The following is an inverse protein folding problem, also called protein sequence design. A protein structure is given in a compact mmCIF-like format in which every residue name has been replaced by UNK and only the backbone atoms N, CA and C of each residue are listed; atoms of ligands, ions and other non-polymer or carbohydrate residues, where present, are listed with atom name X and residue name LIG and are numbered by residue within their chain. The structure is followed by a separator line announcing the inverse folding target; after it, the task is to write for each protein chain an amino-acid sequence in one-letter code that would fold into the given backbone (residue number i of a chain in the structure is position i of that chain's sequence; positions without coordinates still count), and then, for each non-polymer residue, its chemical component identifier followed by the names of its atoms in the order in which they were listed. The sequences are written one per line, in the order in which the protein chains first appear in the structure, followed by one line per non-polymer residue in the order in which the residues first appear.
data_IF_301275655859
#
_entry.id   IF_301275655859
#
_cell.length_a   1.000
_cell.length_b   1.000
_cell.length_c   1.000
_cell.angle_alpha   90.00
_cell.angle_beta   90.00
_cell.angle_gamma   90.00
#
_symmetry.space_group_name_H-M   'P 1'
#
loop_
_entity.id
_entity.type
_entity.pdbx_description
1 polymer ?
#
# COMPACT_ATOMS: atom_id res chain seq x y z
N UNK A 1 -15.02 17.39 -38.27
CA UNK A 1 -14.64 17.49 -36.37
C UNK A 1 -13.64 16.47 -35.60
N UNK A 2 -12.55 16.86 -35.49
CA UNK A 2 -11.54 15.85 -34.69
C UNK A 2 -12.30 14.89 -33.59
N UNK A 3 -12.06 13.86 -33.77
CA UNK A 3 -12.74 13.02 -32.40
C UNK A 3 -11.96 13.15 -31.56
N UNK A 4 -12.38 13.55 -30.25
CA UNK A 4 -12.21 13.59 -28.49
C UNK A 4 -10.76 12.63 -28.42
N UNK A 5 -10.62 11.80 -28.84
CA UNK A 5 -9.59 10.90 -28.78
C UNK A 5 -8.50 10.88 -29.69
N UNK A 6 -8.57 11.94 -30.71
CA UNK A 6 -7.37 12.04 -31.59
C UNK A 6 -6.69 13.08 -30.55
N UNK A 7 -7.41 13.80 -29.66
CA UNK A 7 -6.47 14.68 -29.01
C UNK A 7 -6.07 14.01 -27.68
N UNK A 8 -6.87 13.47 -26.83
CA UNK A 8 -6.25 12.49 -26.14
C UNK A 8 -4.76 11.67 -26.34
N UNK A 9 -4.84 10.97 -27.65
CA UNK A 9 -3.81 10.03 -28.45
C UNK A 9 -2.78 11.14 -28.39
N UNK A 10 -2.69 12.62 -29.21
CA UNK A 10 -1.84 13.50 -29.25
C UNK A 10 -1.29 14.24 -28.15
N UNK A 11 -1.84 13.97 -26.94
CA UNK A 11 -1.33 14.68 -25.14
C UNK A 11 -1.09 13.57 -24.72
N UNK A 12 -0.72 12.07 -24.68
CA UNK A 12 -0.66 11.18 -24.27
C UNK A 12 0.93 10.47 -24.62
N UNK A 13 0.86 10.83 -25.86
CA UNK A 13 2.40 10.73 -26.68
C UNK A 13 3.82 11.06 -26.35
N UNK A 14 3.29 12.05 -25.52
CA UNK A 14 4.79 13.19 -25.47
C UNK A 14 5.52 12.46 -24.01
N UNK A 15 4.69 11.48 -23.15
CA UNK A 15 5.45 11.25 -21.82
C UNK A 15 5.94 9.83 -21.65
N UNK A 16 5.76 8.98 -23.08
CA UNK A 16 6.19 7.82 -23.37
C UNK A 16 7.31 7.68 -24.20
N UNK A 17 8.46 8.56 -23.84
CA UNK A 17 9.76 8.78 -24.83
C UNK A 17 10.69 7.80 -23.36
N UNK A 18 11.84 7.16 -23.87
CA UNK A 18 12.47 6.57 -23.17
C UNK A 18 13.63 7.58 -22.81
N UNK A 19 14.11 7.42 -21.31
CA UNK A 19 15.34 8.16 -21.41
C UNK A 19 16.30 7.79 -22.10
N UNK A 20 17.31 8.75 -23.08
CA UNK A 20 18.71 8.99 -23.17
C UNK A 20 18.63 10.04 -23.72
N UNK A 21 20.15 10.46 -23.82
CA UNK A 21 21.05 11.67 -24.61
C UNK A 21 20.90 12.88 -24.67
N UNK A 22 21.51 13.32 -24.41
CA UNK A 22 22.38 14.71 -25.04
C UNK A 22 23.32 14.50 -26.11
N UNK A 23 22.45 15.48 -27.32
CA UNK A 23 23.75 15.39 -28.16
C UNK A 23 22.92 16.31 -29.82
N UNK A 24 23.82 17.52 -29.52
CA UNK A 24 24.19 18.35 -30.36
C UNK A 24 22.84 18.77 -31.49
N UNK A 25 22.77 19.90 -31.61
CA UNK A 25 22.11 20.55 -33.05
C UNK A 25 22.23 21.95 -32.89
N UNK A 26 22.56 22.48 -33.67
CA UNK A 26 23.33 24.45 -33.81
C UNK A 26 22.19 25.38 -33.82
N UNK A 27 22.96 26.17 -33.69
CA UNK A 27 21.83 27.22 -32.90
C UNK A 27 21.41 28.12 -34.72
N UNK A 28 19.97 28.22 -34.63
CA UNK A 28 19.68 28.57 -36.04
C UNK A 28 19.54 30.46 -35.57
N UNK A 29 20.65 31.63 -36.47
CA UNK A 29 20.42 32.61 -36.52
C UNK A 29 19.14 33.37 -36.87
N UNK A 30 19.14 34.46 -35.81
CA UNK A 30 18.16 35.39 -35.70
C UNK A 30 18.07 36.65 -37.25
N UNK A 31 16.75 36.25 -38.31
CA UNK A 31 16.31 36.72 -39.28
C UNK A 31 15.86 38.05 -38.31
N UNK A 32 16.86 39.23 -38.03
CA UNK A 32 16.68 41.17 -37.79
C UNK A 32 15.46 41.09 -38.84
N UNK A 33 14.88 42.29 -38.23
CA UNK A 33 13.32 43.26 -38.84
C UNK A 33 12.84 43.00 -39.75
N UNK A 34 11.77 43.42 -38.33
CA UNK A 34 10.47 44.40 -38.35
C UNK A 34 10.08 44.24 -36.74
N UNK A 35 10.51 45.44 -36.11
CA UNK A 35 10.45 45.80 -35.25
C UNK A 35 9.44 46.89 -34.95
N UNK A 36 8.12 46.71 -34.97
CA UNK A 36 7.00 47.36 -34.73
C UNK A 36 6.43 46.74 -33.49
N UNK A 37 5.88 47.13 -32.85
CA UNK A 37 5.08 46.34 -31.65
C UNK A 37 5.43 45.02 -30.47
N UNK A 38 6.26 45.47 -29.45
CA UNK A 38 6.34 43.98 -28.31
C UNK A 38 4.86 43.46 -28.62
N UNK A 39 5.24 42.22 -28.74
CA UNK A 39 3.86 41.27 -28.17
C UNK A 39 3.27 41.49 -26.92
N UNK A 40 2.13 41.70 -26.10
CA UNK A 40 1.73 42.25 -25.37
C UNK A 40 1.46 40.83 -24.56
N UNK A 41 1.49 40.48 -23.34
CA UNK A 41 1.76 39.44 -22.10
C UNK A 41 0.62 38.82 -22.99
N UNK A 42 -0.25 38.61 -23.17
CA UNK A 42 -1.56 37.99 -23.69
C UNK A 42 -1.22 36.44 -25.08
N UNK A 43 -0.14 37.36 -25.73
CA UNK A 43 -0.11 36.49 -27.11
C UNK A 43 0.75 34.60 -26.21
N UNK A 44 1.04 34.40 -24.82
CA UNK A 44 1.32 33.42 -24.76
C UNK A 44 -0.10 32.52 -23.79
N UNK A 45 -1.15 31.62 -24.08
CA UNK A 45 -1.06 30.46 -23.60
C UNK A 45 -2.86 30.89 -23.04
N UNK A 46 -3.49 30.97 -23.77
CA UNK A 46 -5.03 30.36 -23.86
C UNK A 46 -5.67 29.38 -24.79
N UNK A 47 -5.46 28.01 -24.97
CA UNK A 47 -6.14 27.01 -25.10
C UNK A 47 -7.81 26.98 -26.16
N UNK A 48 -8.39 28.54 -25.23
CA UNK A 48 -9.63 29.27 -25.37
C UNK A 48 -9.47 29.25 -26.96
N UNK A 49 -8.12 30.56 -26.86
CA UNK A 49 -8.45 31.55 -28.16
C UNK A 49 -7.71 30.19 -29.49
N UNK A 50 -6.88 29.52 -28.88
CA UNK A 50 -6.80 28.46 -30.12
C UNK A 50 -7.63 27.48 -30.21
N UNK A 51 -8.23 27.19 -29.86
CA UNK A 51 -9.90 25.80 -29.77
C UNK A 51 -10.42 26.95 -31.10
N UNK A 52 -11.04 27.98 -30.73
CA UNK A 52 -11.65 28.56 -31.44
C UNK A 52 -11.40 29.56 -33.05
N UNK A 53 -10.04 29.39 -32.81
CA UNK A 53 -8.81 29.67 -34.12
C UNK A 53 -8.96 28.73 -35.24
N UNK A 54 -8.93 27.54 -34.67
CA UNK A 54 -8.65 26.38 -35.54
C UNK A 54 -10.32 25.79 -35.91
N UNK A 55 -11.54 25.71 -35.46
CA UNK A 55 -12.25 25.68 -35.91
C UNK A 55 -12.99 24.31 -34.93
N UNK A 56 -11.88 24.15 -33.83
CA UNK A 56 -12.52 22.54 -32.75
C UNK A 56 -13.85 23.05 -32.29
N UNK A 57 -14.23 24.13 -32.23
CA UNK A 57 -15.36 24.52 -31.37
C UNK A 57 -16.11 25.82 -32.17
N UNK A 58 -17.54 25.56 -31.80
CA UNK A 58 -18.40 27.12 -32.80
C UNK A 58 -19.21 27.82 -31.77
N UNK A 59 -19.09 27.54 -30.68
CA UNK A 59 -19.62 27.88 -29.10
C UNK A 59 -18.81 28.38 -27.95
N UNK A 60 -19.70 29.00 -26.84
CA UNK A 60 -18.71 28.78 -25.81
C UNK A 60 -18.98 27.65 -25.07
N UNK A 61 -20.50 26.85 -24.72
CA UNK A 61 -21.03 26.37 -24.31
C UNK A 61 -20.41 25.16 -25.20
N UNK A 62 -19.89 24.71 -26.50
CA UNK A 62 -19.45 23.57 -26.69
C UNK A 62 -18.31 23.67 -26.36
N UNK A 63 -17.19 24.82 -26.35
CA UNK A 63 -16.00 24.53 -25.43
C UNK A 63 -16.05 24.72 -24.16
N UNK A 64 -16.95 24.83 -23.50
CA UNK A 64 -17.83 24.34 -22.03
C UNK A 64 -16.87 22.60 -21.61
N UNK A 65 -18.12 22.56 -22.36
CA UNK A 65 -18.86 21.19 -22.85
C UNK A 65 -17.50 20.17 -23.15
N UNK A 66 -16.43 20.65 -24.13
CA UNK A 66 -15.32 19.82 -24.34
C UNK A 66 -13.87 19.96 -23.24
N UNK A 67 -13.96 20.94 -22.49
CA UNK A 67 -12.99 20.97 -21.79
C UNK A 67 -13.59 20.30 -20.39
N UNK A 68 -14.81 20.63 -19.91
CA UNK A 68 -15.35 19.31 -19.00
C UNK A 68 -15.12 18.07 -19.60
N UNK A 69 -15.33 17.81 -20.59
CA UNK A 69 -15.57 16.20 -21.08
C UNK A 69 -14.21 15.74 -20.78
N UNK A 70 -12.86 16.15 -21.54
CA UNK A 70 -11.40 16.18 -21.38
C UNK A 70 -11.10 16.19 -20.15
N UNK A 71 -11.31 17.07 -19.05
CA UNK A 71 -11.20 17.28 -17.87
C UNK A 71 -11.26 16.06 -17.13
N UNK A 72 -12.68 15.40 -17.01
CA UNK A 72 -13.00 14.59 -16.59
C UNK A 72 -12.45 12.91 -16.98
N UNK A 73 -12.05 13.17 -18.58
CA UNK A 73 -11.41 11.79 -19.40
C UNK A 73 -10.36 11.70 -18.35
N UNK A 74 -9.40 12.87 -18.34
CA UNK A 74 -7.94 13.28 -18.03
C UNK A 74 -8.15 12.85 -16.07
N UNK A 75 -8.79 12.98 -15.53
CA UNK A 75 -9.25 13.03 -14.22
C UNK A 75 -9.37 11.56 -13.85
N UNK A 76 -10.31 10.64 -14.94
CA UNK A 76 -10.16 9.14 -14.50
C UNK A 76 -9.18 8.53 -15.27
N UNK A 77 -8.29 8.97 -16.42
CA UNK A 77 -7.38 8.23 -16.67
C UNK A 77 -6.10 8.59 -15.66
N UNK A 78 -5.68 9.53 -15.13
CA UNK A 78 -5.06 9.56 -14.18
C UNK A 78 -5.35 8.80 -12.60
N UNK A 79 -6.60 8.74 -12.49
CA UNK A 79 -7.12 7.48 -11.36
C UNK A 79 -6.64 5.92 -11.98
N UNK A 80 -7.07 5.48 -12.66
CA UNK A 80 -7.03 4.57 -13.38
C UNK A 80 -5.71 4.36 -13.51
N UNK A 81 -4.83 4.88 -13.88
CA UNK A 81 -3.11 4.86 -13.91
C UNK A 81 -2.26 5.39 -12.19
N UNK A 82 -2.90 6.20 -10.95
CA UNK A 82 -3.17 6.05 -10.33
C UNK A 82 -3.29 4.83 -9.54
N UNK A 83 -4.00 3.30 -9.54
CA UNK A 83 -4.48 2.62 -9.05
C UNK A 83 -3.15 1.59 -9.67
N UNK A 84 -1.29 2.18 -9.23
CA UNK A 84 -1.08 1.18 -8.93
C UNK A 84 -1.35 -0.23 -8.28
N UNK A 85 -1.06 -1.29 -8.27
CA UNK A 85 -1.78 -2.51 -7.63
C UNK A 85 -1.45 -2.37 -5.69
N UNK A 86 -0.29 -1.29 -5.54
CA UNK A 86 -0.18 -1.10 -3.96
C UNK A 86 -2.26 -0.77 -3.36
N UNK A 87 -2.93 -0.42 -4.09
CA UNK A 87 -4.51 0.33 -3.89
C UNK A 87 -5.20 -1.20 -3.61
N UNK A 88 -4.83 -2.10 -4.19
CA UNK A 88 -5.76 -3.27 -3.82
C UNK A 88 -4.92 -4.02 -2.02
N UNK A 89 -3.78 -4.09 -2.16
CA UNK A 89 -3.19 -4.46 -1.47
C UNK A 89 -4.19 -3.46 0.12
N UNK A 90 -3.57 -1.69 -0.38
CA UNK A 90 -4.40 -1.43 0.97
C UNK A 90 -6.13 -1.40 1.37
N UNK A 91 -6.57 -1.98 0.41
CA UNK A 91 -8.07 -2.48 0.71
C UNK A 91 -8.54 -3.97 1.14
N UNK A 92 -7.20 -4.87 0.63
CA UNK A 92 -7.64 -5.86 1.46
C UNK A 92 -7.13 -5.87 3.03
N UNK A 93 -6.00 -5.69 3.12
CA UNK A 93 -5.56 -5.16 4.60
C UNK A 93 -6.48 -4.76 5.47
N UNK A 94 -7.23 -3.37 5.14
CA UNK A 94 -8.55 -2.86 5.63
C UNK A 94 -9.45 -3.98 5.84
N UNK A 95 -9.20 -4.66 5.09
CA UNK A 95 -10.70 -5.67 4.99
C UNK A 95 -10.38 -6.66 6.39
N UNK A 96 -9.11 -7.20 6.48
CA UNK A 96 -8.44 -7.91 7.45
C UNK A 96 -8.85 -7.41 7.94
N UNK A 97 -7.96 -5.90 8.87
CA UNK A 97 -8.05 -5.68 9.77
C UNK A 97 -9.67 -5.39 10.50
N UNK A 98 -10.59 -5.34 9.95
CA UNK A 98 -12.48 -5.05 10.23
C UNK A 98 -12.62 -6.65 10.29
N UNK A 99 -12.22 -7.66 9.55
CA UNK A 99 -12.81 -9.14 9.37
C UNK A 99 -12.03 -9.95 10.96
N UNK A 100 -11.02 -9.77 11.03
CA UNK A 100 -10.24 -10.47 12.33
C UNK A 100 -11.13 -10.30 13.71
N UNK A 101 -11.62 -8.49 14.25
CA UNK A 101 -11.92 -8.28 15.48
C UNK A 101 -13.65 -8.80 15.53
N UNK A 102 -14.28 -8.77 14.32
CA UNK A 102 -15.78 -9.11 13.84
C UNK A 102 -15.30 -10.49 14.22
N UNK A 103 -15.07 -11.39 13.52
CA UNK A 103 -14.80 -12.84 14.10
C UNK A 103 -14.15 -13.16 15.70
N UNK A 104 -13.65 -12.76 16.17
CA UNK A 104 -13.53 -12.75 17.31
C UNK A 104 -15.09 -12.06 18.04
N UNK A 105 -15.24 -11.23 18.36
CA UNK A 105 -16.73 -11.08 18.54
C UNK A 105 -17.89 -11.70 18.14
N UNK A 106 -18.49 -12.28 16.89
CA UNK A 106 -18.90 -12.97 16.68
C UNK A 106 -18.82 -14.96 17.09
N UNK A 107 -17.14 -15.12 17.35
CA UNK A 107 -16.98 -15.90 17.93
C UNK A 107 -17.67 -16.11 19.97
N UNK A 108 -17.09 -15.47 20.24
CA UNK A 108 -17.63 -15.07 21.88
C UNK A 108 -18.89 -15.14 21.83
N UNK A 109 -19.91 -14.31 20.91
CA UNK A 109 -21.15 -14.32 20.93
C UNK A 109 -21.47 -15.88 21.13
N UNK A 110 -21.52 -16.44 19.90
CA UNK A 110 -21.72 -17.56 19.66
C UNK A 110 -22.14 -18.69 20.98
N UNK A 111 -20.40 -18.51 21.08
CA UNK A 111 -19.67 -19.74 22.36
C UNK A 111 -20.76 -19.54 23.71
N UNK A 112 -20.96 -17.99 23.76
CA UNK A 112 -21.65 -17.53 25.11
C UNK A 112 -23.53 -18.04 24.57
N UNK A 113 -23.86 -18.13 23.65
CA UNK A 113 -25.04 -18.46 23.25
C UNK A 113 -25.06 -20.23 23.31
N UNK A 114 -24.01 -20.93 23.07
CA UNK A 114 -23.55 -22.18 23.01
C UNK A 114 -23.60 -23.05 24.68
N UNK A 115 -23.02 -21.93 25.56
CA UNK A 115 -22.47 -22.02 26.82
C UNK A 115 -24.06 -22.56 27.25
N UNK A 116 -25.16 -22.44 26.87
CA UNK A 116 -26.74 -22.85 27.59
C UNK A 116 -26.94 -24.13 27.54
N UNK A 117 -26.19 -24.86 26.84
CA UNK A 117 -26.31 -26.47 25.78
C UNK A 117 -25.23 -27.26 26.71
N UNK A 118 -24.04 -26.32 26.91
CA UNK A 118 -22.65 -27.18 26.81
C UNK A 118 -21.68 -26.41 27.99
N UNK A 119 -21.44 -27.25 29.18
CA UNK A 119 -20.44 -26.44 30.42
C UNK A 119 -19.30 -26.30 29.66
N UNK A 120 -18.52 -25.65 30.21
CA UNK A 120 -16.87 -24.98 30.18
C UNK A 120 -16.47 -24.95 28.75
N UNK A 121 -17.65 -24.74 27.36
CA UNK A 121 -16.78 -24.65 25.85
C UNK A 121 -15.89 -23.40 26.02
N UNK A 122 -14.56 -24.13 25.20
CA UNK A 122 -13.90 -22.49 25.18
C UNK A 122 -14.32 -22.04 23.71
N UNK A 123 -13.90 -20.92 23.02
CA UNK A 123 -13.58 -20.75 21.81
C UNK A 123 -12.57 -21.21 21.21
N UNK A 124 -13.50 -22.36 19.67
CA UNK A 124 -12.37 -22.46 19.12
C UNK A 124 -12.55 -23.75 18.23
N UNK A 125 -11.96 -23.91 17.04
CA UNK A 125 -12.57 -24.42 15.91
C UNK A 125 -13.05 -25.63 15.83
N UNK A 126 -12.45 -26.57 16.65
CA UNK A 126 -13.03 -28.03 17.38
C UNK A 126 -14.29 -27.69 17.94
N UNK A 127 -15.00 -26.78 19.10
CA UNK A 127 -15.98 -26.51 19.01
C UNK A 127 -16.59 -25.80 18.12
N UNK A 128 -16.36 -24.89 17.72
CA UNK A 128 -17.50 -25.04 16.38
C UNK A 128 -18.01 -26.28 15.60
N UNK A 129 -17.16 -27.25 15.29
CA UNK A 129 -17.59 -28.22 14.70
C UNK A 129 -18.38 -29.46 15.26
N UNK A 130 -18.31 -29.36 16.76
CA UNK A 130 -19.03 -29.80 17.57
C UNK A 130 -20.52 -29.24 17.65
N UNK A 131 -20.57 -28.02 17.60
CA UNK A 131 -22.05 -27.10 17.49
C UNK A 131 -22.66 -27.55 16.35
N UNK A 132 -21.81 -27.80 15.08
CA UNK A 132 -22.44 -28.27 13.86
C UNK A 132 -22.82 -29.81 13.98
N UNK A 133 -22.30 -30.57 14.40
CA UNK A 133 -23.03 -32.18 14.87
C UNK A 133 -24.06 -32.11 15.88
N UNK A 134 -24.48 -31.61 16.86
CA UNK A 134 -25.25 -31.61 17.88
C UNK A 134 -26.81 -31.43 17.84
N UNK A 135 -27.42 -32.52 17.51
CA UNK A 135 -28.57 -32.56 17.65
C UNK A 135 -29.25 -32.29 18.89
N UNK A 136 -30.44 -31.02 18.71
CA UNK A 136 -31.50 -30.72 19.69
C UNK A 136 -31.24 -29.31 19.89
N UNK A 137 -30.41 -28.59 19.63
CA UNK A 137 -30.08 -27.09 19.64
C UNK A 137 -31.12 -26.03 18.60
N UNK A 138 -30.87 -24.68 18.63
CA UNK A 138 -31.38 -24.28 17.82
C UNK A 138 -31.25 -24.19 16.00
N UNK A 139 -31.76 -24.21 15.42
CA UNK A 139 -31.12 -24.43 14.03
C UNK A 139 -30.46 -23.11 13.62
N UNK A 140 -30.78 -21.50 13.86
CA UNK A 140 -29.95 -20.59 14.07
C UNK A 140 -28.61 -20.97 14.22
N UNK A 141 -28.22 -21.43 15.57
CA UNK A 141 -26.86 -21.72 16.39
C UNK A 141 -26.23 -22.23 15.15
N UNK A 142 -26.69 -23.14 14.58
CA UNK A 142 -26.23 -24.21 13.27
C UNK A 142 -25.72 -23.44 11.62
N UNK A 143 -26.42 -22.44 11.92
CA UNK A 143 -26.08 -21.39 10.74
C UNK A 143 -25.15 -20.30 11.42
N UNK A 144 -25.12 -20.02 12.31
CA UNK A 144 -24.01 -19.01 12.88
C UNK A 144 -22.90 -19.94 13.10
N UNK A 145 -23.05 -21.00 13.34
CA UNK A 145 -21.49 -21.67 13.25
C UNK A 145 -20.81 -21.91 12.14
N UNK A 146 -21.82 -22.26 10.70
CA UNK A 146 -21.82 -22.45 9.73
C UNK A 146 -20.83 -21.27 9.04
N UNK A 147 -21.88 -20.22 8.90
CA UNK A 147 -20.94 -18.62 8.74
C UNK A 147 -19.69 -17.96 8.97
N UNK A 148 -19.54 -18.65 10.39
CA UNK A 148 -18.30 -18.27 11.03
C UNK A 148 -17.22 -18.88 10.56
N UNK A 149 -17.09 -19.99 10.57
CA UNK A 149 -16.49 -21.08 9.64
C UNK A 149 -16.42 -20.62 8.38
N UNK A 150 -17.08 -20.38 7.26
CA UNK A 150 -16.84 -19.46 6.29
C UNK A 150 -16.38 -18.64 6.54
N UNK A 151 -16.40 -17.78 7.03
CA UNK A 151 -15.30 -16.50 7.26
C UNK A 151 -14.17 -16.51 7.41
N UNK A 152 -13.83 -17.37 8.60
CA UNK A 152 -12.34 -18.46 8.81
C UNK A 152 -11.85 -18.47 7.69
N UNK A 153 -12.56 -19.14 6.93
CA UNK A 153 -11.76 -19.55 5.53
C UNK A 153 -11.28 -18.48 4.86
N UNK A 154 -12.89 -17.76 4.39
CA UNK A 154 -12.26 -16.32 3.97
C UNK A 154 -11.22 -15.25 4.06
N UNK A 155 -11.32 -15.40 5.50
CA UNK A 155 -9.64 -14.76 5.97
C UNK A 155 -8.96 -15.33 5.42
N UNK A 156 -8.46 -16.61 5.60
CA UNK A 156 -7.42 -17.51 5.17
C UNK A 156 -6.96 -17.29 3.59
N UNK A 157 -7.88 -17.39 3.29
CA UNK A 157 -7.86 -16.90 1.42
C UNK A 157 -7.35 -15.17 1.38
N UNK A 158 -7.93 -14.61 1.86
CA UNK A 158 -7.30 -13.01 1.72
C UNK A 158 -6.29 -12.90 2.34
N UNK A 159 -5.88 -13.75 3.47
CA UNK A 159 -4.33 -13.70 3.96
C UNK A 159 -3.04 -14.10 2.84
N UNK A 160 -3.97 -14.71 2.10
CA UNK A 160 -2.94 -15.62 0.91
C UNK A 160 -2.55 -14.71 0.05
N UNK A 161 -3.48 -14.05 -0.14
CA UNK A 161 -3.82 -13.49 -1.39
C UNK A 161 -2.88 -12.00 -0.82
N UNK A 162 -3.05 -11.74 -0.28
CA UNK A 162 -1.86 -10.29 0.42
C UNK A 162 -0.62 -11.01 0.23
N UNK A 163 -0.30 -11.85 1.04
CA UNK A 163 0.91 -12.02 0.26
C UNK A 163 1.52 -12.48 -0.56
N UNK A 164 0.67 -13.09 -1.59
CA UNK A 164 1.62 -13.38 -3.04
C UNK A 164 1.28 -11.39 -3.83
N UNK A 165 0.44 -11.03 -3.44
CA UNK A 165 0.31 -9.47 -4.20
C UNK A 165 1.54 -8.80 -3.75
N UNK A 166 1.75 -9.00 -2.53
CA UNK A 166 2.75 -8.01 -1.91
C UNK A 166 4.21 -8.58 -2.41
N UNK A 167 4.24 -10.11 -2.33
CA UNK A 167 5.46 -10.43 -2.84
C UNK A 167 5.56 -9.70 -4.52
N UNK A 168 4.87 -9.89 -5.25
CA UNK A 168 4.75 -9.35 -6.64
C UNK A 168 5.32 -7.56 -6.84
N UNK A 169 4.46 -6.91 -5.95
CA UNK A 169 4.56 -5.67 -5.83
C UNK A 169 5.81 -4.94 -5.28
N UNK A 170 5.96 -5.47 -3.66
CA UNK A 170 7.29 -4.77 -2.99
C UNK A 170 8.17 -6.02 -2.46
N UNK A 171 8.96 -7.03 -3.76
CA UNK A 171 9.59 -8.25 -2.96
C UNK A 171 10.49 -7.90 -2.14
N UNK A 172 11.14 -6.80 -2.56
CA UNK A 172 11.94 -6.65 -0.93
C UNK A 172 11.89 -6.57 0.30
N UNK A 173 10.99 -5.41 0.01
CA UNK A 173 9.95 -5.44 1.50
C UNK A 173 9.33 -6.95 1.82
N UNK A 174 8.89 -7.72 1.03
CA UNK A 174 8.36 -8.76 1.25
C UNK A 174 9.35 -9.81 2.20
N UNK A 175 10.33 -10.26 1.14
CA UNK A 175 12.01 -10.67 1.70
C UNK A 175 12.23 -10.51 3.06
N UNK A 176 12.24 -9.44 3.35
CA UNK A 176 12.58 -8.67 4.79
C UNK A 176 11.47 -8.51 5.75
N UNK A 177 10.50 -8.52 5.45
CA UNK A 177 9.39 -8.34 6.66
C UNK A 177 8.35 -9.27 6.36
N UNK A 178 8.09 -10.53 5.58
CA UNK A 178 7.14 -11.12 4.77
C UNK A 178 5.83 -10.07 4.32
N UNK A 179 5.48 -11.16 3.78
CA UNK A 179 4.20 -10.00 2.55
C UNK A 179 3.59 -9.44 3.68
N UNK A 180 2.73 -10.20 4.46
CA UNK A 180 1.80 -9.89 5.09
C UNK A 180 2.06 -8.84 6.35
N UNK A 181 3.47 -8.59 7.11
CA UNK A 181 3.74 -7.40 7.48
C UNK A 181 4.00 -6.08 6.71
N UNK A 182 4.75 -6.33 5.38
CA UNK A 182 4.68 -5.26 4.21
C UNK A 182 3.73 -5.07 3.68
N UNK A 183 2.51 -5.85 3.47
CA UNK A 183 1.16 -5.08 2.84
C UNK A 183 1.09 -4.08 4.14
N UNK A 184 0.84 -4.49 5.11
CA UNK A 184 0.44 -3.78 6.22
C UNK A 184 1.17 -2.10 6.42
N UNK A 185 2.38 -2.48 6.29
CA UNK A 185 3.68 -1.16 6.00
C UNK A 185 3.26 -0.25 5.36
N UNK A 186 3.17 -0.88 3.79
CA UNK A 186 2.03 -0.40 2.58
C UNK A 186 1.02 0.25 2.76
N UNK A 187 0.20 -0.44 3.47
CA UNK A 187 -1.21 0.19 3.88
C UNK A 187 -0.81 1.08 5.29
N UNK A 188 -0.72 1.41 6.41
CA UNK A 188 -0.34 2.51 7.22
C UNK A 188 0.24 3.40 6.56
N UNK A 189 1.35 3.48 5.89
CA UNK A 189 1.80 4.95 4.90
C UNK A 189 0.86 5.17 3.88
N UNK A 190 -0.44 4.66 3.65
CA UNK A 190 -1.32 5.47 2.47
C UNK A 190 -0.30 4.96 0.70
N UNK A 191 0.15 3.77 1.00
CA UNK A 191 0.69 3.31 -0.66
C UNK A 191 2.65 3.43 -0.56
N UNK A 192 3.22 2.61 -1.17
CA UNK A 192 4.96 2.11 -0.87
C UNK A 192 5.02 3.19 -1.60
N UNK A 193 4.50 4.40 -2.76
CA UNK A 193 5.64 5.73 -3.13
C UNK A 193 5.82 6.35 -1.81
N UNK A 194 4.55 6.41 -0.92
CA UNK A 194 4.87 6.99 0.65
C UNK A 194 5.82 6.59 1.79
N UNK A 195 5.89 5.40 1.41
CA UNK A 195 6.39 4.09 2.02
C UNK A 195 7.92 4.80 1.78
N UNK A 196 8.59 4.61 0.16
CA UNK A 196 9.90 4.62 -0.24
C UNK A 196 10.12 6.47 0.25
N UNK A 197 9.59 7.40 0.43
CA UNK A 197 10.04 8.33 0.75
C UNK A 197 10.18 8.92 2.15
N UNK A 198 9.57 8.06 2.67
CA UNK A 198 9.61 8.25 4.51
C UNK A 198 10.90 7.79 4.99
N UNK A 199 11.58 8.80 6.02
CA UNK A 199 12.53 8.12 6.69
C UNK A 199 12.75 7.05 7.84
N UNK A 200 13.57 6.34 7.88
CA UNK A 200 13.81 5.16 8.54
C UNK A 200 13.26 5.04 9.82
N UNK A 201 13.19 6.39 10.66
CA UNK A 201 12.95 6.64 12.21
C UNK A 201 11.31 6.95 12.05
N UNK A 202 10.47 7.51 11.20
CA UNK A 202 9.41 7.38 11.16
C UNK A 202 8.81 6.19 10.80
N UNK A 203 9.25 5.16 10.04
CA UNK A 203 8.59 3.63 9.51
C UNK A 203 8.83 2.32 10.77
N UNK A 204 10.06 3.24 11.82
CA UNK A 204 10.48 2.18 12.75
C UNK A 204 9.38 2.27 13.89
N UNK A 205 8.45 3.78 14.19
CA UNK A 205 7.60 3.69 14.76
C UNK A 205 6.07 4.02 14.10
N UNK A 206 5.96 3.54 12.71
CA UNK A 206 4.79 3.46 11.67
C UNK A 206 3.63 2.72 12.72
N UNK A 207 2.10 2.91 12.88
CA UNK A 207 1.70 2.22 13.71
C UNK A 207 1.30 2.73 15.19
N UNK A 208 2.34 3.41 15.64
CA UNK A 208 2.08 3.54 16.73
C UNK A 208 1.67 4.44 17.55
N UNK A 209 0.90 5.19 16.62
CA UNK A 209 0.19 6.89 17.19
C UNK A 209 0.12 6.92 18.04
N UNK A 210 -0.64 6.20 18.87
CA UNK A 210 -1.15 6.82 20.16
C UNK A 210 -0.32 6.77 21.27
N UNK A 211 0.90 5.94 20.89
CA UNK A 211 2.19 5.81 22.13
C UNK A 211 2.62 7.27 22.09
N UNK A 212 3.01 7.84 20.55
CA UNK A 212 3.82 8.76 19.95
C UNK A 212 3.04 10.00 20.91
N UNK A 213 1.35 10.21 20.20
CA UNK A 213 1.18 11.19 20.81
C UNK A 213 1.25 11.34 22.62
N UNK A 214 1.20 10.17 22.85
CA UNK A 214 1.59 10.43 24.51
C UNK A 214 2.46 10.64 25.07
N UNK A 215 4.18 10.69 24.32
CA UNK A 215 5.82 10.74 23.97
C UNK A 215 5.40 12.28 24.26
N UNK A 216 4.83 12.68 23.16
CA UNK A 216 4.85 14.23 22.50
C UNK A 216 3.96 15.14 23.92
N UNK A 217 3.49 14.48 25.21
CA UNK A 217 2.76 15.05 26.04
C UNK A 217 3.66 14.66 27.43
N UNK A 218 4.83 14.20 27.43
CA UNK A 218 5.82 13.58 28.26
C UNK A 218 6.16 12.16 28.81
N UNK A 219 5.71 11.52 27.83
CA UNK A 219 5.91 9.84 28.35
C UNK A 219 7.10 9.80 27.59
N UNK A 220 7.50 8.64 27.59
CA UNK A 220 8.78 7.97 27.00
C UNK A 220 8.19 7.20 25.53
N UNK A 221 9.24 8.00 24.58
CA UNK A 221 8.75 7.55 22.70
C UNK A 221 8.96 6.10 22.88
N UNK A 222 7.58 5.48 21.87
CA UNK A 222 7.78 4.37 21.30
C UNK A 222 8.68 3.78 20.52
N UNK A 223 9.55 2.45 21.34
CA UNK A 223 10.91 1.77 20.75
C UNK A 223 10.28 1.34 19.26
N UNK A 224 9.05 0.83 18.78
CA UNK A 224 8.68 0.07 17.49
C UNK A 224 7.49 0.70 17.62
N UNK A 225 6.50 0.24 16.20
CA UNK A 225 5.30 0.08 15.80
C UNK A 225 5.20 -0.93 15.55
N UNK A 226 4.23 -1.15 14.61
CA UNK A 226 3.82 -2.31 13.66
C UNK A 226 5.08 -3.52 13.71
N UNK A 227 5.94 -2.68 12.92
CA UNK A 227 7.28 -3.76 12.72
C UNK A 227 7.59 -4.57 13.95
N UNK A 228 6.97 -4.44 15.32
CA UNK A 228 7.21 -5.24 16.55
C UNK A 228 6.48 -6.80 16.03
N UNK A 229 5.61 -7.26 15.05
CA UNK A 229 5.01 -8.46 14.81
C UNK A 229 6.22 -9.08 14.57
N UNK A 230 6.89 -8.76 13.89
CA UNK A 230 8.09 -9.51 12.88
C UNK A 230 8.93 -10.35 14.11
N UNK A 231 9.05 -11.95 14.01
CA UNK A 231 9.80 -12.95 15.14
C UNK A 231 10.89 -12.12 15.45
N UNK A 232 11.50 -11.24 14.65
CA UNK A 232 12.88 -10.64 15.02
C UNK A 232 13.02 -10.18 16.23
N UNK A 233 12.25 -8.94 16.19
CA UNK A 233 11.93 -8.47 17.34
C UNK A 233 10.98 -8.56 18.33
N UNK A 234 10.05 -9.34 18.45
CA UNK A 234 9.07 -10.03 19.90
C UNK A 234 9.39 -10.71 19.97
N UNK A 235 10.06 -11.63 19.58
CA UNK A 235 11.12 -12.72 20.42
C UNK A 235 11.89 -12.75 20.84
N UNK A 236 12.53 -11.23 20.47
CA UNK A 236 13.76 -10.86 21.45
C UNK A 236 13.86 -10.24 22.25
N UNK A 237 14.54 -10.44 23.39
CA UNK A 237 14.69 -9.36 24.86
C UNK A 237 14.61 -8.65 24.89
N UNK A 238 13.47 -7.65 25.82
CA UNK A 238 13.01 -6.41 26.16
C UNK A 238 13.89 -5.11 25.69
N UNK A 239 15.39 -5.40 26.04
CA UNK A 239 16.60 -4.42 26.30
C UNK A 239 16.77 -4.71 24.75
N UNK A 240 17.03 -5.68 23.77
CA UNK A 240 17.61 -5.26 22.19
C UNK A 240 16.51 -5.11 20.78
N UNK A 241 15.36 -4.92 21.94
CA UNK A 241 13.97 -4.74 20.90
C UNK A 241 14.14 -3.31 20.16
N UNK A 242 14.50 -2.24 20.94
CA UNK A 242 14.68 -0.94 20.15
C UNK A 242 15.90 -0.74 19.40
N UNK A 243 17.38 -1.72 19.14
CA UNK A 243 17.81 -1.54 19.14
C UNK A 243 17.87 -2.33 17.32
N UNK A 244 17.09 -4.07 17.54
CA UNK A 244 16.83 -4.50 16.23
C UNK A 244 15.97 -3.84 15.67
N UNK A 245 14.70 -3.10 16.27
CA UNK A 245 13.81 -2.15 15.44
C UNK A 245 14.34 -1.49 14.66
N UNK A 246 15.40 -0.36 15.42
CA UNK A 246 15.85 0.48 14.00
C UNK A 246 17.00 0.04 13.04
N UNK A 247 17.41 -1.17 13.48
CA UNK A 247 18.67 -1.40 12.39
C UNK A 247 17.69 -2.29 10.96
N UNK A 248 16.76 -3.03 11.54
CA UNK A 248 15.09 -3.52 10.52
C UNK A 248 14.22 -2.34 9.94
N UNK A 249 14.39 -1.19 10.60
CA UNK A 249 13.38 -0.27 10.15
C UNK A 249 14.20 0.63 9.05
N UNK A 250 15.68 1.13 9.12
CA UNK A 250 16.42 0.96 8.15
C UNK A 250 16.73 0.13 7.05
N UNK A 251 16.41 -1.01 6.85
CA UNK A 251 16.88 -1.78 5.87
C UNK A 251 15.34 -2.14 5.44
N UNK A 252 14.27 -2.24 5.52
CA UNK A 252 12.96 -2.05 5.04
C UNK A 252 12.51 -0.85 4.37
N UNK A 253 13.34 1.06 5.29
CA UNK A 253 13.33 1.67 4.08
C UNK A 253 14.37 1.62 2.98
N UNK A 254 15.09 0.95 2.99
CA UNK A 254 16.27 0.99 1.56
C UNK A 254 15.37 -0.04 0.51
N UNK A 255 14.73 -1.36 1.41
CA UNK A 255 14.23 -2.27 0.26
C UNK A 255 12.91 -1.41 -0.37
N UNK A 256 11.82 -0.53 0.12
CA UNK A 256 10.66 0.00 -0.06
C UNK A 256 11.00 1.19 -1.40
N UNK A 257 12.24 1.58 -1.01
CA UNK A 257 12.65 2.70 -2.20
C UNK A 257 12.86 1.60 -3.21
N UNK A 258 14.14 0.79 -3.40
CA UNK A 258 14.10 -0.03 -4.71
C UNK A 258 13.00 -0.87 -4.73
N UNK A 259 11.98 -1.47 -4.05
CA UNK A 259 10.68 -1.43 -4.89
C UNK A 259 10.58 -0.98 -5.50
N UNK A 260 10.08 0.38 -4.95
CA UNK A 260 9.00 1.79 -5.61
C UNK A 260 10.02 1.86 -6.78
N UNK A 261 11.22 2.84 -6.86
CA UNK A 261 12.13 3.36 -8.18
C UNK A 261 12.64 2.56 -9.31
N UNK A 262 12.52 1.24 -8.40
CA UNK A 262 13.99 0.27 -9.45
C UNK A 262 13.36 -1.27 -9.70
N UNK A 263 11.67 -1.59 -8.75
CA UNK A 263 11.34 -2.82 -9.31
C UNK A 263 12.05 -4.22 -9.25
N UNK A 264 13.81 -3.76 -8.95
CA UNK A 264 14.35 -5.03 -9.49
C UNK A 264 14.72 -5.49 -7.77
N UNK A 265 14.67 -6.75 -8.01
CA UNK A 265 15.16 -7.87 -6.60
C UNK A 265 16.29 -7.65 -6.13
N UNK A 266 16.73 -7.32 -5.29
CA UNK A 266 17.97 -7.37 -4.74
C UNK A 266 17.93 -8.68 -3.38
N UNK A 267 19.19 -9.75 -4.67
CA UNK A 267 19.40 -10.75 -3.26
C UNK A 267 20.49 -10.37 -2.54
N UNK A 268 20.77 -11.01 -1.15
CA UNK A 268 21.67 -10.67 -0.07
C UNK A 268 20.86 -9.70 0.77
N UNK A 269 19.87 -9.39 0.72
CA UNK A 269 19.01 -8.12 2.07
C UNK A 269 19.10 -8.96 3.03
N UNK A 270 18.58 -10.19 3.21
CA UNK A 270 18.67 -10.94 4.37
C UNK A 270 20.00 -11.21 5.34
N UNK A 271 20.83 -11.28 4.21
CA UNK A 271 21.96 -11.58 5.08
C UNK A 271 22.80 -10.36 5.67
N UNK A 272 22.41 -9.09 4.77
CA UNK A 272 23.27 -7.95 5.27
C UNK A 272 22.52 -7.18 6.42
N UNK A 273 21.20 -7.83 6.63
CA UNK A 273 20.50 -7.84 7.77
C UNK A 273 21.27 -8.29 8.95
N UNK A 274 21.27 -9.52 8.78
CA UNK A 274 21.57 -10.51 9.92
C UNK A 274 23.18 -9.78 10.13
N UNK A 275 23.87 -9.46 9.11
CA UNK A 275 25.63 -9.67 9.52
C UNK A 275 25.44 -8.07 10.24
N UNK A 276 23.99 -7.33 10.29
CA UNK A 276 24.28 -5.94 11.30
C UNK A 276 23.17 -6.13 12.66
N UNK A 277 22.70 -7.43 12.72
CA UNK A 277 22.12 -7.30 14.15
C UNK A 277 23.55 -7.80 15.30
N UNK A 278 22.55 -7.68 16.19
CA UNK A 278 23.61 -8.14 17.74
C UNK A 278 23.89 -9.63 17.50
N UNK A 279 24.95 -10.08 17.97
CA UNK A 279 25.38 -11.88 17.71
C UNK A 279 24.14 -12.13 18.54
N UNK A 280 23.51 -11.76 19.74
CA UNK A 280 22.58 -12.79 20.56
C UNK A 280 21.27 -12.48 19.66
N UNK A 281 20.99 -11.76 18.75
CA UNK A 281 19.59 -11.89 17.95
C UNK A 281 19.90 -12.70 16.34
N UNK A 282 20.86 -12.76 15.99
CA UNK A 282 21.56 -13.36 15.01
C UNK A 282 21.34 -14.68 14.77
N UNK A 283 21.62 -15.14 15.84
CA UNK A 283 21.53 -16.76 16.21
C UNK A 283 19.96 -16.78 16.01
N UNK A 284 18.58 -16.26 16.34
CA UNK A 284 17.21 -16.60 16.44
C UNK A 284 17.00 -17.02 15.10
N UNK A 285 17.14 -15.63 13.93
CA UNK A 285 17.77 -15.80 12.46
C UNK A 285 17.93 -16.81 12.19
N UNK A 286 18.86 -17.50 12.54
CA UNK A 286 19.41 -18.49 11.60
C UNK A 286 18.51 -20.07 12.15
N UNK A 287 17.93 -20.25 13.52
CA UNK A 287 16.81 -21.25 13.50
C UNK A 287 15.25 -21.12 13.49
N UNK A 288 15.15 -19.43 12.67
CA UNK A 288 13.86 -20.04 12.48
C UNK A 288 13.96 -19.85 10.45
N UNK A 289 15.18 -19.45 10.00
CA UNK A 289 14.99 -20.14 8.23
C UNK A 289 15.05 -21.07 8.53
N UNK A 290 15.64 -22.55 9.55
CA UNK A 290 16.10 -23.77 9.05
C UNK A 290 14.26 -24.54 9.48
N UNK A 291 13.08 -23.31 9.95
CA UNK A 291 12.05 -23.96 10.24
C UNK A 291 11.30 -23.96 9.00
N UNK A 292 11.35 -23.34 7.85
CA UNK A 292 10.89 -23.28 6.73
C UNK A 292 11.01 -24.69 5.51
#
# INVERSE_FOLDING_TARGET
MVSPDAIVSMLLDRDSGPAMQASTAEPLTPVKDSLSRAPTPEALTCIRTFAFSKGFVNSEDEYRALLHEVTIRLARDAVLRSARGDEEIIHAIKMLDDLSPTLNLLSEHLFEWYSMYEEDVRPSEAAVMEILKRHGIPHALHILAQNLTDLHESRGILIEYIRDETSLIAPNLANLAGGLLAARLISIAGGLGKLARMPASRLQILGANRAMFRHLRGAAPPKHGVIFQHPLIHASPRRLRGTIARRFASKLTIAARIDYYSGEVREGFAESLSASLPDRAAVFTRESDARR
#
